data_IF_160945568041
#
_entry.id   IF_160945568041
#
_cell.length_a   1.000
_cell.length_b   1.000
_cell.length_c   1.000
_cell.angle_alpha   90.00
_cell.angle_beta   90.00
_cell.angle_gamma   90.00
#
_symmetry.space_group_name_H-M   'P 1'
#
loop_
_entity.id
_entity.type
_entity.pdbx_description
1 polymer ?
#
# COMPACT_ATOMS: atom_id res chain seq x y z
N UNK A 1 -7.19 28.32 -1.69
CA UNK A 1 -6.10 28.96 -1.75
C UNK A 1 -4.70 28.16 -1.74
N UNK A 2 -3.46 28.90 -2.66
CA UNK A 2 -2.42 28.24 -2.65
C UNK A 2 -1.12 28.47 -1.58
N UNK A 3 -0.53 27.76 -1.44
CA UNK A 3 0.69 27.50 -0.62
C UNK A 3 1.56 27.42 -1.52
N UNK A 4 2.90 27.98 -0.99
CA UNK A 4 4.26 27.74 -1.50
C UNK A 4 4.56 26.57 -0.35
N UNK A 5 5.29 25.83 -0.77
CA UNK A 5 6.19 24.71 0.08
C UNK A 5 7.49 24.52 -0.41
N UNK A 6 8.20 24.81 0.61
CA UNK A 6 9.73 24.70 0.68
C UNK A 6 10.55 23.96 1.33
N UNK A 7 11.77 23.35 0.81
CA UNK A 7 12.06 22.49 1.26
C UNK A 7 13.52 22.35 2.03
N UNK A 8 13.99 22.01 3.31
CA UNK A 8 15.15 22.64 3.98
C UNK A 8 15.81 20.99 4.48
N UNK A 9 16.97 21.53 5.16
CA UNK A 9 17.60 20.43 5.85
C UNK A 9 17.18 20.80 6.86
N UNK A 10 17.76 20.01 8.17
CA UNK A 10 17.43 20.89 9.72
C UNK A 10 18.98 21.62 9.89
N UNK A 11 19.94 21.54 9.12
CA UNK A 11 21.03 22.52 9.43
C UNK A 11 20.43 24.21 8.99
N UNK A 12 19.58 23.58 7.71
CA UNK A 12 19.59 25.42 7.14
C UNK A 12 17.69 25.39 7.36
N UNK A 13 17.38 24.91 8.05
CA UNK A 13 15.80 25.04 8.25
C UNK A 13 15.60 26.21 9.27
N UNK A 14 14.52 27.24 8.53
CA UNK A 14 14.37 28.59 9.49
C UNK A 14 13.75 28.63 10.59
N UNK A 15 13.31 28.95 11.88
CA UNK A 15 13.22 29.36 13.14
C UNK A 15 11.25 28.79 13.01
N UNK A 16 10.73 29.19 12.27
CA UNK A 16 9.61 29.17 11.75
C UNK A 16 9.02 27.35 11.84
N UNK A 17 9.94 26.36 11.19
CA UNK A 17 9.61 24.85 11.41
C UNK A 17 9.50 24.63 13.08
N UNK A 18 10.58 24.76 13.78
CA UNK A 18 10.31 24.60 14.65
C UNK A 18 9.55 25.11 15.64
N UNK A 19 8.91 26.61 15.73
CA UNK A 19 8.06 27.17 16.09
C UNK A 19 6.45 26.72 16.16
N UNK A 20 6.23 26.37 14.43
CA UNK A 20 5.33 25.30 13.92
C UNK A 20 5.26 24.27 15.09
N UNK A 21 6.06 23.58 15.18
CA UNK A 21 5.64 22.27 15.52
C UNK A 21 5.59 22.39 17.35
N UNK A 22 7.36 23.31 17.98
CA UNK A 22 6.33 23.84 19.51
C UNK A 22 4.84 24.10 19.59
N UNK A 23 4.43 25.29 18.68
CA UNK A 23 3.08 25.37 19.37
C UNK A 23 1.81 24.62 18.33
N UNK A 24 1.98 23.30 17.97
CA UNK A 24 0.96 22.26 17.11
C UNK A 24 1.55 20.85 18.48
N UNK A 25 2.48 20.93 19.05
CA UNK A 25 2.49 19.26 19.31
C UNK A 25 2.55 19.55 20.99
N UNK A 26 3.69 20.88 21.12
CA UNK A 26 4.35 20.70 22.79
C UNK A 26 3.02 21.80 23.52
N UNK A 27 2.32 22.77 23.03
CA UNK A 27 2.09 23.53 23.19
C UNK A 27 -0.18 23.07 23.72
N UNK A 28 -0.51 22.89 22.46
CA UNK A 28 -1.72 22.48 22.13
C UNK A 28 -1.81 21.19 22.49
N UNK A 29 -1.07 19.76 22.07
CA UNK A 29 -1.34 18.52 22.21
C UNK A 29 -0.24 18.18 23.39
N UNK A 30 0.05 18.96 23.73
CA UNK A 30 0.55 18.67 25.61
C UNK A 30 1.56 17.30 25.30
N UNK A 31 2.46 17.28 24.38
CA UNK A 31 3.72 16.23 23.81
C UNK A 31 4.24 16.94 24.67
N UNK A 32 5.28 16.28 25.29
CA UNK A 32 6.60 16.28 26.24
C UNK A 32 7.61 17.26 24.96
N UNK A 33 8.31 18.23 25.90
CA UNK A 33 8.99 18.84 24.49
C UNK A 33 10.48 18.26 24.12
N UNK A 34 10.74 17.29 25.54
CA UNK A 34 12.02 16.44 25.26
C UNK A 34 12.02 15.31 24.14
N UNK A 35 10.70 14.68 24.36
CA UNK A 35 10.12 13.52 22.64
C UNK A 35 9.60 14.83 21.19
N UNK A 36 9.40 15.47 21.46
CA UNK A 36 9.30 16.27 20.09
C UNK A 36 10.75 16.10 19.09
N UNK A 37 11.73 16.61 19.70
CA UNK A 37 12.89 16.85 18.54
C UNK A 37 13.61 15.21 19.23
N UNK A 38 13.69 14.60 18.00
CA UNK A 38 14.84 12.74 17.92
C UNK A 38 15.74 12.96 16.70
N UNK A 39 16.50 12.31 16.33
CA UNK A 39 18.05 11.62 15.97
C UNK A 39 17.16 11.88 14.85
N UNK A 40 15.72 11.70 14.01
CA UNK A 40 15.65 11.59 12.45
C UNK A 40 15.17 12.87 12.15
N UNK A 41 15.55 13.78 12.94
CA UNK A 41 15.19 15.67 12.44
C UNK A 41 17.03 15.99 11.40
N UNK A 42 17.63 15.23 11.97
CA UNK A 42 19.27 15.53 11.16
C UNK A 42 18.97 15.23 9.84
N UNK A 43 18.76 13.80 9.79
CA UNK A 43 18.25 13.02 8.49
C UNK A 43 17.22 13.30 7.47
N UNK A 44 16.39 14.13 7.95
CA UNK A 44 15.12 14.48 7.51
C UNK A 44 15.30 15.74 6.62
N UNK A 45 14.21 15.35 4.99
CA UNK A 45 13.38 17.21 4.70
C UNK A 45 12.99 17.36 5.15
N UNK A 46 12.94 18.40 5.51
CA UNK A 46 11.68 19.15 6.42
C UNK A 46 11.34 20.28 5.98
N UNK A 47 9.93 20.23 5.03
CA UNK A 47 8.63 20.96 4.65
C UNK A 47 8.05 22.41 5.02
N UNK A 48 8.44 23.39 4.97
CA UNK A 48 7.98 24.35 5.33
C UNK A 48 6.53 24.62 4.28
N UNK A 49 5.44 25.25 4.80
CA UNK A 49 4.46 25.41 3.79
C UNK A 49 3.68 27.12 4.30
N UNK A 50 3.94 28.33 3.24
CA UNK A 50 4.06 29.31 3.50
C UNK A 50 2.77 29.57 2.07
N UNK A 51 1.85 31.21 2.66
CA UNK A 51 1.52 31.71 1.92
C UNK A 51 1.94 32.40 0.89
N UNK A 52 1.50 33.44 -0.46
CA UNK A 52 1.77 33.95 -0.90
C UNK A 52 2.64 35.38 -0.40
N UNK A 53 2.27 35.43 1.04
CA UNK A 53 2.93 36.97 1.61
C UNK A 53 4.12 36.37 2.58
N UNK A 54 4.56 35.01 2.50
CA UNK A 54 5.31 34.46 3.18
C UNK A 54 5.28 33.91 4.49
N UNK A 55 3.55 34.02 5.23
CA UNK A 55 2.95 33.68 6.10
C UNK A 55 3.31 32.28 6.33
N UNK A 56 4.18 31.85 7.48
CA UNK A 56 4.07 30.00 7.97
C UNK A 56 2.94 29.76 8.30
N UNK A 57 2.17 28.72 7.26
CA UNK A 57 0.96 27.80 7.70
C UNK A 57 1.31 26.43 8.45
N UNK A 58 2.20 25.95 7.92
CA UNK A 58 2.25 24.45 8.32
C UNK A 58 3.29 24.07 8.05
N UNK A 59 4.15 22.47 8.59
CA UNK A 59 5.35 21.77 8.58
C UNK A 59 4.66 20.49 7.94
N UNK A 60 5.64 19.66 7.58
CA UNK A 60 6.40 18.45 7.86
C UNK A 60 7.31 18.09 7.63
N UNK A 61 7.70 16.78 8.17
CA UNK A 61 8.95 16.05 7.44
C UNK A 61 9.05 14.82 6.60
N UNK A 62 9.69 14.36 5.77
CA UNK A 62 10.10 13.53 5.06
C UNK A 62 11.17 12.78 5.42
N UNK A 63 11.62 11.35 5.85
CA UNK A 63 12.34 11.14 5.75
C UNK A 63 13.09 9.48 5.25
N UNK A 64 13.68 8.82 5.17
CA UNK A 64 14.14 7.53 4.77
C UNK A 64 14.97 6.44 5.59
N UNK A 65 14.62 4.77 6.09
CA UNK A 65 15.88 4.24 6.70
C UNK A 65 15.89 3.75 5.47
N UNK A 66 15.73 3.59 4.48
CA UNK A 66 16.18 2.22 3.19
C UNK A 66 15.69 2.90 2.03
N UNK A 67 16.20 2.74 0.96
CA UNK A 67 15.51 2.77 -0.53
C UNK A 67 14.77 2.72 -0.91
N UNK A 68 13.58 2.17 -0.06
CA UNK A 68 12.04 1.38 -0.33
C UNK A 68 11.33 2.48 -0.22
N UNK A 69 11.40 3.13 1.48
CA UNK A 69 10.32 3.65 2.06
C UNK A 69 10.21 4.38 2.77
N UNK A 70 9.97 5.89 2.56
CA UNK A 70 9.28 7.25 3.39
C UNK A 70 8.67 6.98 4.01
N UNK A 71 9.23 7.77 4.78
CA UNK A 71 8.65 8.08 6.36
C UNK A 71 7.88 9.81 6.58
N UNK A 72 6.65 9.90 6.63
CA UNK A 72 6.01 11.46 6.70
C UNK A 72 5.35 11.39 8.11
N UNK A 73 6.14 12.18 8.48
CA UNK A 73 6.41 12.42 10.31
C UNK A 73 5.92 14.21 10.61
N UNK A 74 6.13 14.33 11.65
CA UNK A 74 5.88 16.15 12.64
C UNK A 74 4.72 16.70 11.42
N UNK A 75 3.85 16.58 10.47
CA UNK A 75 2.61 16.54 10.00
C UNK A 75 1.81 17.89 11.12
N UNK A 76 2.20 19.15 10.88
CA UNK A 76 1.36 20.40 12.09
C UNK A 76 1.07 21.06 10.89
N UNK A 77 -0.43 21.74 10.62
CA UNK A 77 -1.36 23.23 10.24
C UNK A 77 -1.43 23.86 11.43
N UNK A 78 -0.83 25.24 11.76
CA UNK A 78 -1.50 26.30 12.59
C UNK A 78 -3.07 26.23 12.50
N UNK A 79 -3.30 26.70 13.62
CA UNK A 79 -4.96 26.42 13.63
C UNK A 79 -5.63 27.19 13.01
N UNK A 80 -4.96 28.96 12.78
CA UNK A 80 -6.11 29.45 12.14
C UNK A 80 -5.73 29.50 10.52
N UNK A 81 -5.51 28.47 10.09
CA UNK A 81 -5.25 27.61 8.85
C UNK A 81 -5.52 26.64 8.62
N UNK A 82 -6.33 25.83 10.05
CA UNK A 82 -6.85 24.26 9.54
C UNK A 82 -8.34 24.64 8.59
N UNK A 83 -8.71 23.66 8.12
CA UNK A 83 -9.92 23.59 7.58
C UNK A 83 -9.94 24.07 6.17
N UNK A 84 -8.97 24.44 5.32
CA UNK A 84 -8.55 25.57 4.21
C UNK A 84 -7.71 24.99 3.32
N UNK A 85 -7.88 23.43 3.22
CA UNK A 85 -6.52 22.51 2.90
C UNK A 85 -5.58 22.86 2.39
N UNK A 86 -4.73 23.64 3.75
CA UNK A 86 -3.08 23.17 3.48
C UNK A 86 -2.86 22.08 4.06
N UNK A 87 -3.23 21.79 4.81
CA UNK A 87 -2.87 19.85 5.16
C UNK A 87 -2.58 19.16 3.72
N UNK A 88 -3.96 19.07 2.88
CA UNK A 88 -4.17 17.97 1.73
C UNK A 88 -2.85 18.78 0.75
N UNK A 89 -2.83 20.12 0.52
CA UNK A 89 -2.29 20.29 -0.48
C UNK A 89 -0.32 20.34 0.07
N UNK A 90 -0.15 20.15 1.17
CA UNK A 90 1.34 19.86 1.92
C UNK A 90 1.31 17.98 1.42
N UNK A 91 0.49 17.39 2.07
CA UNK A 91 0.66 15.99 1.90
C UNK A 91 0.69 15.21 0.73
N UNK A 92 0.03 15.93 -0.09
CA UNK A 92 -0.20 15.81 -1.62
C UNK A 92 1.37 16.42 -2.00
N UNK A 93 2.15 17.31 -1.81
CA UNK A 93 3.44 17.95 -2.28
C UNK A 93 4.48 17.15 -1.78
N UNK A 94 3.99 15.99 -0.45
CA UNK A 94 5.21 14.56 -0.17
C UNK A 94 4.87 13.84 -0.60
N UNK A 95 3.51 13.59 -1.35
CA UNK A 95 3.35 12.47 -1.64
C UNK A 95 4.42 12.00 -3.77
N UNK A 96 3.62 14.09 -3.97
CA UNK A 96 4.82 14.10 -5.50
C UNK A 96 5.92 13.40 -5.30
N UNK A 97 6.74 14.24 -4.18
CA UNK A 97 7.96 14.75 -3.82
C UNK A 97 9.01 12.86 -3.40
N UNK A 98 7.96 11.88 -3.18
CA UNK A 98 8.16 10.62 -2.90
C UNK A 98 8.14 9.96 -4.36
N UNK A 99 6.96 10.36 -4.99
CA UNK A 99 6.84 9.43 -6.07
C UNK A 99 7.75 9.34 -6.86
N UNK A 100 8.44 7.87 -7.57
CA UNK A 100 9.77 7.51 -8.00
C UNK A 100 10.52 7.41 -7.46
N UNK A 101 10.80 7.90 -5.92
CA UNK A 101 11.83 7.30 -4.80
C UNK A 101 11.44 6.18 -3.89
N UNK A 102 10.46 6.36 -3.47
CA UNK A 102 9.83 5.51 -2.55
C UNK A 102 8.49 4.39 -3.39
N UNK A 103 9.08 3.31 -3.22
CA UNK A 103 7.48 2.33 -3.04
C UNK A 103 6.59 2.27 -2.04
N UNK A 104 6.90 2.93 -0.87
CA UNK A 104 5.97 2.91 0.43
C UNK A 104 6.14 4.18 0.78
N UNK A 105 5.03 4.87 1.22
CA UNK A 105 4.45 5.64 2.34
C UNK A 105 4.55 5.40 3.82
N UNK A 106 5.04 5.54 4.84
CA UNK A 106 4.30 4.80 6.23
C UNK A 106 4.30 6.50 6.64
N UNK A 107 3.42 6.39 7.96
CA UNK A 107 3.25 7.67 8.97
C UNK A 107 2.31 6.89 10.04
N UNK A 108 2.84 7.56 11.70
CA UNK A 108 2.29 7.26 12.92
C UNK A 108 0.99 8.54 12.15
N UNK A 109 -0.40 8.21 12.32
CA UNK A 109 -1.89 8.54 12.66
C UNK A 109 -2.00 8.54 13.67
N UNK A 110 -2.54 10.12 13.84
CA UNK A 110 -3.03 10.43 15.51
C UNK A 110 -4.53 9.93 14.84
N UNK A 111 -5.03 9.16 16.02
CA UNK A 111 -6.72 8.61 15.97
C UNK A 111 -7.60 9.56 14.88
N UNK A 112 -7.86 10.68 15.51
CA UNK A 112 -8.42 11.97 14.53
C UNK A 112 -7.97 12.29 13.23
N UNK A 113 -7.23 12.00 13.02
CA UNK A 113 -6.34 11.70 11.52
C UNK A 113 -6.34 11.36 10.48
N UNK A 114 -6.63 9.79 11.01
CA UNK A 114 -7.09 8.59 10.08
C UNK A 114 -8.12 8.89 8.57
N UNK A 115 -9.07 10.11 9.01
CA UNK A 115 -9.86 10.03 7.61
C UNK A 115 -9.04 11.31 6.90
N UNK A 116 -8.22 12.13 7.06
CA UNK A 116 -7.42 12.91 6.57
C UNK A 116 -6.36 11.76 5.31
N UNK A 117 -6.00 11.08 6.26
CA UNK A 117 -4.73 10.15 5.24
C UNK A 117 -5.56 9.25 4.46
N UNK A 118 -6.84 8.69 4.82
CA UNK A 118 -7.53 7.48 4.05
C UNK A 118 -7.94 8.62 2.46
N UNK A 119 -8.44 9.60 2.83
CA UNK A 119 -8.66 10.76 1.66
C UNK A 119 -7.39 10.80 0.70
N UNK A 120 -5.97 10.64 1.16
CA UNK A 120 -4.96 10.91 0.29
C UNK A 120 -4.44 9.30 0.39
N UNK A 121 -5.23 8.36 0.52
CA UNK A 121 -5.10 6.92 0.04
C UNK A 121 -4.17 6.16 0.51
N UNK A 122 -3.48 6.63 1.96
CA UNK A 122 -3.18 5.78 2.95
C UNK A 122 -4.01 4.68 3.30
N UNK A 123 -3.68 3.82 3.98
CA UNK A 123 -5.14 2.72 4.67
C UNK A 123 -3.88 2.50 6.36
N UNK A 124 -4.98 1.88 7.37
CA UNK A 124 -4.31 1.45 8.26
C UNK A 124 -3.70 -0.51 8.26
N UNK A 125 -2.14 -0.04 8.43
CA UNK A 125 -1.23 -1.59 9.03
C UNK A 125 -1.03 -1.89 10.03
N UNK A 126 -1.45 -1.20 11.11
CA UNK A 126 -1.08 -1.83 12.59
C UNK A 126 -2.35 -1.75 13.58
N UNK A 127 -2.51 -2.58 14.60
CA UNK A 127 -3.03 -2.25 15.97
C UNK A 127 -3.11 -0.85 16.45
N UNK A 128 -3.88 -0.30 16.98
CA UNK A 128 -4.18 1.10 17.63
C UNK A 128 -2.25 0.94 18.84
N UNK A 129 -1.73 1.85 19.09
CA UNK A 129 -0.89 1.77 20.09
C UNK A 129 -0.62 3.54 20.83
N UNK A 130 0.26 3.66 21.68
CA UNK A 130 0.19 4.94 22.30
C UNK A 130 1.46 4.97 22.07
N UNK A 131 1.69 7.03 21.32
CA UNK A 131 2.54 7.54 21.71
C UNK A 131 2.71 8.94 21.97
N UNK A 132 3.29 9.11 22.95
CA UNK A 132 3.42 10.57 24.15
C UNK A 132 2.19 10.39 24.28
N UNK A 133 1.58 9.38 24.69
CA UNK A 133 0.00 9.47 25.71
C UNK A 133 -0.84 9.81 24.67
N UNK A 134 -0.69 9.46 23.41
CA UNK A 134 -1.87 9.98 22.30
C UNK A 134 -2.21 8.87 21.23
N UNK A 135 -3.65 7.97 21.25
CA UNK A 135 -3.72 7.20 20.32
C UNK A 135 -3.45 7.23 18.93
N UNK A 136 -2.21 5.80 18.38
CA UNK A 136 -1.99 6.53 17.19
C UNK A 136 -2.12 5.17 16.25
N UNK A 137 -2.01 5.20 14.95
CA UNK A 137 -2.06 3.83 13.70
C UNK A 137 -1.36 3.86 13.11
N UNK A 138 -0.48 3.19 12.68
CA UNK A 138 0.73 2.84 11.53
C UNK A 138 -0.32 2.82 10.29
N UNK A 139 -0.23 4.21 9.26
CA UNK A 139 -0.73 3.70 7.74
C UNK A 139 0.50 4.17 7.05
N UNK A 140 0.23 3.29 5.89
CA UNK A 140 0.76 3.01 4.67
C UNK A 140 -0.03 3.26 3.48
N UNK A 141 1.08 3.94 2.12
CA UNK A 141 0.55 3.55 0.97
C UNK A 141 1.61 2.98 0.10
N UNK A 142 1.42 2.05 -0.63
CA UNK A 142 1.81 1.21 -1.09
C UNK A 142 2.38 1.47 -3.08
N UNK A 143 1.47 2.26 -3.07
CA UNK A 143 1.74 2.95 -4.61
C UNK A 143 1.58 4.57 -5.03
N UNK A 144 2.64 5.21 -4.08
CA UNK A 144 2.29 6.60 -3.86
C UNK A 144 2.73 7.15 -5.53
N UNK A 145 3.24 6.49 -6.60
CA UNK A 145 3.78 6.89 -7.26
C UNK A 145 2.11 7.09 -8.46
N UNK A 146 1.32 6.29 -8.03
CA UNK A 146 -0.49 6.47 -8.64
C UNK A 146 -0.89 7.33 -7.96
N UNK A 147 -0.67 7.90 -6.91
CA UNK A 147 -1.31 8.78 -6.33
C UNK A 147 -0.60 10.28 -6.85
N UNK A 148 0.29 10.34 -7.28
CA UNK A 148 0.60 12.24 -7.42
C UNK A 148 0.28 12.45 -9.20
N UNK A 149 -0.50 11.55 -9.67
CA UNK A 149 -1.30 12.25 -10.81
C UNK A 149 -2.63 13.26 -10.72
N UNK A 150 -3.05 13.80 -11.40
CA UNK A 150 -3.92 14.90 -10.99
C UNK A 150 -5.19 14.31 -10.95
N UNK A 151 -5.56 13.07 -12.16
CA UNK A 151 -6.71 12.32 -12.14
C UNK A 151 -7.22 11.91 -10.63
N UNK A 152 -6.27 11.41 -9.15
CA UNK A 152 -7.08 11.04 -8.28
C UNK A 152 -7.20 12.24 -7.23
N UNK A 153 -7.12 13.71 -8.02
CA UNK A 153 -8.03 14.66 -7.15
C UNK A 153 -9.41 14.45 -6.93
N UNK A 154 -10.55 13.34 -8.20
CA UNK A 154 -11.70 13.26 -7.90
C UNK A 154 -11.84 12.51 -7.09
N UNK A 155 -11.27 11.52 -6.88
CA UNK A 155 -10.75 9.98 -5.70
C UNK A 155 -11.47 10.45 -4.36
N UNK A 156 -12.40 10.31 -3.57
CA UNK A 156 -12.96 10.22 -2.26
C UNK A 156 -11.37 9.70 -1.20
N UNK A 157 -11.66 8.43 -1.66
CA UNK A 157 -11.04 7.53 -1.03
C UNK A 157 -10.15 6.47 -2.06
N UNK A 158 -9.39 7.16 -2.61
CA UNK A 158 -7.57 6.42 -3.62
C UNK A 158 -7.67 5.21 -3.14
N UNK A 159 -7.85 4.22 -3.87
CA UNK A 159 -6.95 2.74 -3.51
C UNK A 159 -7.31 2.13 -1.77
N UNK A 160 -8.83 2.20 -1.31
CA UNK A 160 -8.59 2.03 0.27
C UNK A 160 -9.58 0.97 -0.70
N UNK A 161 -9.04 -0.54 0.23
CA UNK A 161 -10.00 -1.85 0.11
C UNK A 161 -11.20 -1.11 0.35
N UNK A 162 -12.94 -1.93 -0.19
CA UNK A 162 -14.26 -1.57 0.07
C UNK A 162 -14.87 -0.33 0.47
N UNK A 163 -13.94 0.69 -0.19
CA UNK A 163 -13.93 2.02 -0.31
C UNK A 163 -14.00 2.86 -1.80
N UNK A 164 -12.91 2.56 -2.37
CA UNK A 164 -12.75 2.98 -3.51
C UNK A 164 -13.66 2.22 -4.71
N UNK A 165 -14.86 2.69 -5.26
CA UNK A 165 -15.80 2.23 -6.06
C UNK A 165 -15.08 2.37 -7.47
N UNK A 166 -14.55 3.20 -7.80
CA UNK A 166 -13.85 3.38 -9.05
C UNK A 166 -12.46 2.64 -10.02
N UNK A 167 -12.70 1.90 -10.86
CA UNK A 167 -11.73 1.22 -11.28
C UNK A 167 -10.66 1.55 -11.67
N UNK A 168 -9.38 1.38 -10.96
CA UNK A 168 -8.26 1.97 -12.26
C UNK A 168 -7.94 1.24 -13.31
N UNK A 169 -7.47 1.91 -13.79
CA UNK A 169 -6.99 1.40 -15.46
C UNK A 169 -5.60 1.31 -15.16
N UNK A 170 -4.73 0.18 -16.05
CA UNK A 170 -3.59 0.09 -16.44
C UNK A 170 -3.39 -0.46 -17.36
N UNK A 171 -2.10 0.11 -17.93
CA UNK A 171 -1.47 -0.51 -18.98
C UNK A 171 -0.22 -0.71 -19.52
N UNK A 172 0.59 -0.66 -18.55
CA UNK A 172 1.76 -0.76 -18.02
C UNK A 172 2.34 -2.02 -17.13
N UNK A 173 3.09 -2.48 -16.58
CA UNK A 173 3.67 -3.32 -15.39
C UNK A 173 3.78 -2.46 -14.05
N UNK A 174 4.15 -1.03 -13.86
CA UNK A 174 4.69 -0.40 -13.21
C UNK A 174 3.54 -0.17 -11.98
N UNK A 175 2.14 0.28 -12.98
CA UNK A 175 1.31 0.42 -12.52
C UNK A 175 0.10 -0.50 -11.91
N UNK A 176 0.28 -1.59 -12.78
CA UNK A 176 -0.38 -2.60 -12.10
C UNK A 176 0.30 -3.65 -11.23
N UNK A 177 1.61 -3.17 -10.89
CA UNK A 177 2.59 -3.89 -9.34
C UNK A 177 2.15 -3.20 -8.47
N UNK A 178 2.02 -1.77 -9.02
CA UNK A 178 1.66 -0.63 -7.81
C UNK A 178 0.10 -0.93 -6.92
N UNK A 179 -0.48 -1.29 -8.33
CA UNK A 179 -2.48 -1.41 -7.78
C UNK A 179 -2.25 -3.13 -6.72
N UNK A 180 -1.40 -3.92 -7.18
CA UNK A 180 -1.40 -5.68 -6.83
C UNK A 180 -1.14 -5.25 -5.50
N UNK A 181 0.07 -4.85 -5.36
CA UNK A 181 1.11 -4.47 -3.91
C UNK A 181 -0.43 -3.81 -2.84
N UNK A 182 -0.69 -2.42 -3.41
CA UNK A 182 -1.87 -1.87 -2.69
C UNK A 182 -3.07 -2.86 -2.15
N UNK A 183 -3.68 -3.93 -3.11
CA UNK A 183 -4.82 -4.70 -3.31
C UNK A 183 -4.15 -5.69 -2.14
N UNK A 184 -3.41 -6.55 -2.37
CA UNK A 184 -2.73 -7.39 -1.54
C UNK A 184 -2.32 -6.91 0.22
N UNK A 185 -1.73 -6.25 -0.04
CA UNK A 185 -1.53 -5.78 1.41
C UNK A 185 -2.61 -4.61 2.27
N UNK A 186 -3.77 -4.67 2.01
CA UNK A 186 -4.95 -4.30 2.40
C UNK A 186 -5.61 -5.38 2.51
N UNK A 187 -5.44 -6.77 2.10
CA UNK A 187 -6.16 -8.24 2.35
C UNK A 187 -6.08 -9.25 3.56
N UNK A 188 -7.25 -8.96 4.38
CA UNK A 188 -7.27 -9.89 5.68
C UNK A 188 -7.86 -10.78 5.97
N UNK A 189 -8.36 -11.96 4.63
CA UNK A 189 -8.85 -13.19 5.20
C UNK A 189 -8.46 -14.05 3.95
N UNK A 190 -7.94 -13.36 2.39
CA UNK A 190 -8.49 -14.32 1.72
C UNK A 190 -8.08 -13.78 0.34
N UNK A 191 -6.73 -14.26 -0.26
CA UNK A 191 -5.89 -13.87 -1.33
C UNK A 191 -6.16 -15.17 -2.16
N UNK A 192 -6.99 -15.09 -3.57
CA UNK A 192 -7.02 -16.06 -4.50
C UNK A 192 -6.47 -15.76 -5.92
N UNK A 193 -5.48 -16.16 -6.32
CA UNK A 193 -4.85 -16.00 -7.70
C UNK A 193 -4.81 -17.09 -8.82
N UNK A 194 -5.21 -16.45 -9.55
CA UNK A 194 -5.50 -17.22 -10.82
C UNK A 194 -4.53 -17.06 -12.18
N UNK A 195 -3.31 -17.77 -12.87
CA UNK A 195 -2.44 -17.30 -13.93
C UNK A 195 -2.10 -18.69 -14.48
N UNK A 196 -1.62 -18.13 -15.85
CA UNK A 196 -0.90 -19.29 -16.48
C UNK A 196 0.00 -19.60 -15.71
N UNK A 197 1.20 -18.73 -15.36
CA UNK A 197 2.61 -19.16 -14.77
C UNK A 197 2.45 -18.13 -13.56
N UNK A 198 3.10 -18.29 -12.68
CA UNK A 198 4.08 -17.53 -11.15
C UNK A 198 5.43 -16.41 -12.19
N UNK A 199 4.96 -15.83 -13.23
CA UNK A 199 5.59 -15.04 -13.92
C UNK A 199 6.87 -14.69 -13.13
N UNK A 200 8.45 -14.86 -13.05
CA UNK A 200 9.06 -13.93 -12.66
C UNK A 200 9.20 -12.68 -12.04
N UNK A 201 9.02 -11.94 -12.85
CA UNK A 201 9.03 -10.19 -13.41
C UNK A 201 7.73 -9.78 -12.50
N UNK A 202 6.85 -10.43 -12.52
CA UNK A 202 5.52 -10.05 -11.62
C UNK A 202 5.54 -10.56 -10.10
N UNK A 203 5.60 -12.28 -9.82
CA UNK A 203 4.83 -12.64 -8.80
C UNK A 203 6.51 -13.07 -7.70
N UNK A 204 7.64 -13.07 -8.63
CA UNK A 204 9.11 -13.30 -7.62
C UNK A 204 9.81 -12.11 -7.07
N UNK A 205 9.00 -11.53 -6.18
CA UNK A 205 9.03 -10.17 -5.73
C UNK A 205 8.99 -10.53 -4.03
N UNK A 206 10.41 -9.74 -3.32
CA UNK A 206 10.28 -9.75 -2.02
C UNK A 206 9.03 -9.07 -1.22
N UNK A 207 8.42 -7.89 -2.27
CA UNK A 207 7.49 -6.90 -1.26
C UNK A 207 6.31 -7.87 -1.34
N UNK A 208 6.11 -8.75 -2.50
CA UNK A 208 4.85 -9.55 -2.82
C UNK A 208 5.02 -10.39 -1.77
N UNK A 209 6.12 -11.40 -1.70
CA UNK A 209 6.17 -12.37 -0.46
C UNK A 209 5.87 -11.80 0.75
N UNK A 210 6.35 -10.74 1.16
CA UNK A 210 6.15 -10.22 2.70
C UNK A 210 4.36 -9.76 3.21
N UNK A 211 3.93 -9.34 1.65
CA UNK A 211 2.39 -9.08 2.07
C UNK A 211 1.44 -9.94 2.15
N UNK A 212 1.84 -11.27 1.78
CA UNK A 212 0.95 -12.28 1.48
C UNK A 212 1.73 -12.85 2.94
N UNK A 213 2.91 -12.65 3.30
CA UNK A 213 3.28 -13.39 4.50
C UNK A 213 2.44 -12.32 5.82
N UNK A 214 2.59 -11.51 5.58
CA UNK A 214 1.62 -10.74 6.40
C UNK A 214 -0.14 -11.81 6.72
N UNK A 215 -0.33 -11.23 5.43
CA UNK A 215 -2.05 -11.41 5.79
C UNK A 215 -1.83 -13.26 5.96
N UNK A 216 -0.70 -14.22 5.43
CA UNK A 216 -0.84 -15.36 6.16
C UNK A 216 -0.97 -15.35 7.61
N UNK A 217 0.01 -14.93 8.42
CA UNK A 217 0.47 -14.68 9.87
C UNK A 217 -0.69 -14.29 10.32
N UNK A 218 -1.09 -12.91 9.77
CA UNK A 218 -2.25 -12.10 10.73
C UNK A 218 -3.53 -12.57 10.75
N UNK A 219 -3.98 -13.53 10.42
CA UNK A 219 -5.15 -14.71 11.00
C UNK A 219 -5.25 -16.24 10.76
N UNK A 220 -5.43 -16.80 11.93
CA UNK A 220 -5.72 -18.06 11.81
C UNK A 220 -6.26 -18.55 10.62
N UNK A 221 -7.34 -18.06 10.35
CA UNK A 221 -8.67 -18.50 8.86
C UNK A 221 -8.06 -17.81 7.70
N UNK A 222 -6.88 -17.31 7.27
CA UNK A 222 -6.32 -16.63 6.52
C UNK A 222 -6.00 -17.82 5.47
N UNK A 223 -6.32 -17.27 4.36
CA UNK A 223 -6.34 -18.62 2.73
C UNK A 223 -5.85 -18.02 1.34
N UNK A 224 -4.90 -17.91 1.40
CA UNK A 224 -4.03 -17.88 0.54
C UNK A 224 -4.21 -18.65 -0.64
N UNK A 225 -4.36 -18.77 -2.16
CA UNK A 225 -4.61 -19.95 -3.03
C UNK A 225 -4.05 -19.41 -4.53
N UNK A 226 -3.14 -20.07 -4.66
CA UNK A 226 -2.62 -19.64 -5.91
C UNK A 226 -2.94 -20.95 -7.18
N UNK A 227 -3.64 -20.75 -8.09
CA UNK A 227 -4.33 -21.84 -9.25
C UNK A 227 -3.46 -21.77 -10.33
N UNK A 228 -3.01 -22.17 -11.18
CA UNK A 228 -1.64 -22.37 -12.25
C UNK A 228 -1.94 -23.23 -13.57
N UNK A 229 -1.64 -23.35 -14.57
CA UNK A 229 -1.49 -24.10 -15.69
C UNK A 229 -0.56 -24.55 -15.74
N UNK A 230 0.86 -24.30 -15.08
CA UNK A 230 2.13 -24.60 -15.62
C UNK A 230 2.92 -24.19 -14.43
N UNK A 231 3.36 -25.33 -13.85
CA UNK A 231 4.82 -25.24 -12.60
C UNK A 231 5.99 -25.79 -12.68
N UNK A 232 6.20 -26.34 -14.13
CA UNK A 232 7.41 -26.47 -14.50
C UNK A 232 8.64 -25.35 -14.41
N UNK A 233 8.12 -23.95 -14.52
CA UNK A 233 8.99 -22.91 -14.70
C UNK A 233 9.74 -22.92 -13.06
N UNK A 234 8.63 -23.13 -12.05
CA UNK A 234 8.52 -22.76 -10.41
C UNK A 234 9.49 -24.32 -9.82
N UNK A 235 10.00 -25.14 -10.64
CA UNK A 235 10.96 -26.42 -10.38
C UNK A 235 12.05 -26.01 -10.53
N UNK A 236 12.58 -25.49 -11.89
CA UNK A 236 13.84 -25.15 -12.44
C UNK A 236 14.76 -23.89 -11.78
N UNK A 237 13.99 -22.98 -10.75
CA UNK A 237 14.43 -22.07 -10.23
C UNK A 237 13.54 -21.65 -8.62
N UNK A 238 14.43 -20.90 -8.03
CA UNK A 238 13.73 -20.93 -6.71
C UNK A 238 12.75 -19.69 -6.40
N UNK A 239 11.80 -19.75 -6.48
CA UNK A 239 10.85 -18.63 -6.09
C UNK A 239 10.17 -18.28 -5.02
N UNK A 240 10.14 -16.69 -4.53
CA UNK A 240 9.60 -16.87 -2.94
C UNK A 240 8.47 -17.17 -2.77
N UNK A 241 7.30 -17.09 -3.38
CA UNK A 241 6.10 -17.42 -3.31
C UNK A 241 5.77 -19.12 -3.39
N UNK A 242 6.96 -19.74 -3.72
CA UNK A 242 6.66 -21.36 -3.41
C UNK A 242 7.63 -21.69 -2.53
N UNK A 243 8.97 -20.62 -2.40
CA UNK A 243 9.17 -21.00 -0.76
C UNK A 243 8.45 -20.48 0.59
N UNK A 244 7.34 -19.49 0.37
CA UNK A 244 6.39 -19.12 1.59
C UNK A 244 5.22 -20.42 1.41
N UNK A 245 4.77 -20.85 0.48
CA UNK A 245 3.91 -22.12 0.38
C UNK A 245 4.77 -23.06 1.04
N UNK A 246 5.95 -23.47 1.72
CA UNK A 246 6.74 -24.52 1.82
C UNK A 246 6.80 -24.01 3.46
N UNK A 247 6.52 -22.84 3.94
CA UNK A 247 6.97 -22.40 5.07
C UNK A 247 5.77 -22.37 5.88
N UNK A 248 4.74 -21.78 5.17
CA UNK A 248 3.25 -21.64 6.03
C UNK A 248 2.13 -22.70 4.84
N UNK A 249 2.51 -23.57 4.77
CA UNK A 249 2.08 -24.66 3.99
C UNK A 249 -0.15 -25.33 4.16
N UNK A 250 -0.25 -24.53 5.13
CA UNK A 250 -1.79 -24.45 6.36
C UNK A 250 -2.40 -23.30 5.22
N UNK A 251 -1.78 -22.54 5.07
CA UNK A 251 -2.21 -20.73 4.59
C UNK A 251 -2.45 -21.08 2.78
N UNK A 252 -1.02 -20.94 2.37
CA UNK A 252 -0.99 -20.80 1.37
C UNK A 252 -0.70 -22.20 0.61
N UNK A 253 -1.81 -22.37 -0.21
CA UNK A 253 -1.73 -23.32 -0.97
C UNK A 253 -1.15 -23.33 -2.66
N UNK A 254 -0.84 -24.22 -3.53
CA UNK A 254 -1.02 -23.95 -5.05
C UNK A 254 -1.44 -25.59 -5.44
N UNK A 255 -2.28 -25.35 -6.54
CA UNK A 255 -2.85 -26.19 -7.65
C UNK A 255 -2.59 -26.13 -9.05
N UNK A 256 -2.54 -27.12 -9.80
CA UNK A 256 -2.61 -27.00 -11.12
C UNK A 256 -4.26 -26.99 -11.90
N UNK A 257 -4.58 -26.38 -12.40
CA UNK A 257 -5.58 -26.36 -13.15
C UNK A 257 -5.88 -27.87 -14.09
N UNK A 258 -6.73 -28.24 -14.14
CA UNK A 258 -7.47 -29.78 -14.93
C UNK A 258 -8.05 -28.31 -16.32
N UNK A 259 -6.90 -28.81 -17.57
CA UNK A 259 -7.06 -28.52 -18.82
C UNK A 259 -8.13 -28.82 -19.71
N UNK A 260 -8.85 -30.29 -19.21
CA UNK A 260 -9.98 -30.68 -19.66
C UNK A 260 -11.56 -30.17 -18.91
N UNK A 261 -10.88 -28.93 -18.34
CA UNK A 261 -12.32 -28.56 -17.55
C UNK A 261 -12.36 -27.19 -17.58
N UNK A 262 -13.79 -26.28 -17.97
CA UNK A 262 -13.70 -24.74 -18.13
C UNK A 262 -13.01 -24.16 -17.28
N UNK A 263 -12.03 -23.28 -17.95
CA UNK A 263 -11.33 -22.30 -17.62
C UNK A 263 -11.37 -21.33 -17.44
N UNK A 264 -11.10 -19.95 -17.28
CA UNK A 264 -10.99 -18.18 -17.63
C UNK A 264 -10.20 -18.07 -18.53
N UNK A 265 -10.09 -17.55 -19.66
CA UNK A 265 -8.99 -17.08 -20.61
C UNK A 265 -8.53 -15.13 -20.05
N UNK A 266 -8.41 -15.04 -18.64
CA UNK A 266 -8.27 -14.29 -18.35
C UNK A 266 -7.24 -14.55 -16.95
N UNK A 267 -6.36 -13.98 -16.22
CA UNK A 267 -5.70 -13.57 -14.99
C UNK A 267 -6.03 -13.15 -14.04
N UNK A 268 -6.62 -12.97 -12.72
CA UNK A 268 -6.92 -12.59 -11.93
C UNK A 268 -6.67 -12.87 -10.56
N UNK A 269 -6.85 -12.00 -9.63
CA UNK A 269 -6.78 -11.74 -8.55
C UNK A 269 -7.63 -11.18 -7.51
N UNK A 270 -7.97 -12.04 -6.60
CA UNK A 270 -9.18 -11.68 -5.31
C UNK A 270 -8.56 -11.47 -4.14
N UNK A 271 -8.88 -10.78 -3.62
CA UNK A 271 -8.49 -9.75 -2.31
C UNK A 271 -10.14 -9.80 -1.39
N UNK A 272 -10.04 -10.62 -0.28
CA UNK A 272 -11.51 -10.43 0.13
C UNK A 272 -12.90 -11.10 -0.42
N UNK A 273 -13.34 -9.97 0.27
CA UNK A 273 -14.63 -10.01 -0.77
C UNK A 273 -15.44 -8.65 -1.97
N UNK A 274 -14.17 -7.69 -1.94
CA UNK A 274 -14.17 -6.39 -2.22
C UNK A 274 -13.13 -5.94 -3.49
N UNK A 275 -11.92 -6.45 -3.37
CA UNK A 275 -11.11 -6.04 -4.03
C UNK A 275 -10.49 -7.54 -5.79
N UNK A 276 -10.41 -6.98 -6.17
CA UNK A 276 -10.04 -7.60 -7.79
C UNK A 276 -8.98 -6.84 -8.54
N UNK A 277 -8.20 -7.62 -9.06
CA UNK A 277 -7.31 -7.35 -10.17
C UNK A 277 -7.55 -8.19 -11.33
N UNK A 278 -7.69 -7.60 -12.54
CA UNK A 278 -7.34 -8.52 -13.75
C UNK A 278 -6.67 -7.96 -14.60
N UNK A 279 -6.35 -9.11 -15.34
CA UNK A 279 -5.70 -8.37 -16.55
C UNK A 279 -6.60 -8.84 -17.82
N UNK A 280 -6.22 -8.24 -19.08
CA UNK A 280 -7.40 -8.35 -20.39
C UNK A 280 -6.59 -9.71 -21.08
N UNK A 281 -5.65 -10.08 -21.00
CA UNK A 281 -4.95 -11.45 -21.12
C UNK A 281 -3.68 -11.71 -20.36
N UNK A 282 -3.47 -12.83 -20.52
CA UNK A 282 -2.10 -13.43 -19.84
C UNK A 282 -1.01 -13.28 -20.02
N UNK A 283 -0.61 -12.33 -21.23
CA UNK A 283 0.87 -11.64 -22.20
C UNK A 283 0.94 -10.11 -21.43
N UNK A 284 0.04 -9.59 -21.21
CA UNK A 284 -0.06 -8.27 -21.52
C UNK A 284 -0.34 -7.85 -20.22
N UNK A 285 0.65 -6.38 -19.33
CA UNK A 285 0.30 -5.94 -18.34
C UNK A 285 -0.83 -4.87 -18.52
N UNK A 286 -1.97 -5.48 -19.20
CA UNK A 286 -3.29 -4.31 -19.27
C UNK A 286 -4.34 -4.78 -18.70
N UNK A 287 -5.21 -3.68 -18.02
CA UNK A 287 -6.49 -4.55 -17.22
C UNK A 287 -6.52 -3.06 -16.59
N UNK A 288 -7.34 -3.70 -15.42
CA UNK A 288 -8.01 -2.79 -14.11
C UNK A 288 -7.87 -3.42 -12.63
N UNK A 289 -7.79 -2.67 -12.01
CA UNK A 289 -7.74 -3.18 -10.57
C UNK A 289 -9.46 -2.32 -9.88
N UNK A 290 -9.95 -3.08 -9.27
CA UNK A 290 -11.15 -2.56 -8.14
C UNK A 290 -10.67 -2.90 -6.91
N UNK A 291 -11.17 -1.26 -6.18
CA UNK A 291 -10.94 -1.70 -4.13
C UNK A 291 -12.33 -2.04 -4.03
N UNK A 292 -13.30 -1.73 -4.42
CA UNK A 292 -15.08 -1.86 -4.21
C UNK A 292 -15.26 -2.81 -4.41
N UNK A 293 -14.70 -3.69 -5.63
CA UNK A 293 -15.67 -4.43 -6.49
C UNK A 293 -16.84 -5.51 -6.20
N UNK A 294 -17.25 -5.57 -4.93
CA UNK A 294 -17.48 -6.75 -4.31
C UNK A 294 -18.81 -7.69 -5.52
N UNK A 295 -19.27 -7.28 -6.33
CA UNK A 295 -19.95 -7.96 -7.48
C UNK A 295 -19.26 -8.89 -8.19
N UNK A 296 -18.38 -8.22 -8.63
CA UNK A 296 -17.21 -9.47 -9.75
C UNK A 296 -16.63 -10.01 -8.81
N UNK A 297 -15.94 -9.61 -7.73
CA UNK A 297 -15.22 -10.94 -6.62
C UNK A 297 -16.36 -11.98 -6.62
N UNK A 298 -17.75 -11.65 -6.20
CA UNK A 298 -18.71 -12.64 -6.65
C UNK A 298 -18.62 -13.32 -7.53
N UNK A 299 -18.92 -13.25 -8.97
CA UNK A 299 -18.90 -13.84 -9.78
C UNK A 299 -17.42 -14.54 -10.18
N UNK A 300 -16.19 -13.95 -9.92
CA UNK A 300 -14.99 -14.04 -10.14
C UNK A 300 -14.46 -15.37 -8.99
N UNK A 301 -15.27 -15.54 -7.82
CA UNK A 301 -15.16 -16.17 -6.93
C UNK A 301 -15.55 -17.79 -7.52
N UNK A 302 -16.88 -18.12 -7.61
CA UNK A 302 -17.72 -18.77 -8.06
C UNK A 302 -16.71 -19.84 -8.96
N UNK A 303 -15.98 -19.14 -10.43
CA UNK A 303 -16.13 -19.72 -11.25
C UNK A 303 -14.09 -20.50 -10.79
N UNK A 304 -13.59 -19.29 -10.13
CA UNK A 304 -12.17 -19.82 -9.40
C UNK A 304 -12.53 -21.23 -8.28
N UNK A 305 -13.68 -21.06 -7.66
CA UNK A 305 -13.55 -21.87 -7.00
C UNK A 305 -14.16 -23.44 -7.80
N UNK A 306 -14.97 -23.62 -8.97
CA UNK A 306 -15.08 -24.64 -9.34
C UNK A 306 -13.63 -24.92 -10.26
N UNK A 307 -12.71 -24.31 -10.29
CA UNK A 307 -11.39 -24.77 -11.02
C UNK A 307 -10.29 -24.89 -10.34
N UNK A 308 -10.54 -24.63 -8.71
CA UNK A 308 -9.82 -25.17 -7.86
C UNK A 308 -10.42 -26.56 -7.38
N UNK A 309 -11.36 -26.63 -7.19
CA UNK A 309 -12.19 -27.99 -6.78
C UNK A 309 -11.59 -29.01 -7.96
N UNK A 310 -11.70 -28.66 -9.11
CA UNK A 310 -11.30 -29.47 -10.42
C UNK A 310 -9.81 -29.69 -10.48
N UNK A 311 -8.78 -28.76 -10.05
CA UNK A 311 -7.53 -28.59 -9.54
C UNK A 311 -6.78 -29.85 -9.17
N UNK A 312 -5.61 -30.09 -9.50
CA UNK A 312 -4.56 -31.29 -9.14
C UNK A 312 -3.83 -30.15 -8.22
N UNK A 313 -2.89 -31.21 -7.13
CA UNK A 313 -1.96 -31.00 -6.30
C UNK A 313 -0.67 -31.15 -7.71
N UNK A 314 0.23 -29.81 -7.51
CA UNK A 314 1.56 -30.16 -7.74
C UNK A 314 2.07 -31.61 -7.97
N UNK A 315 2.93 -32.43 -8.34
CA UNK A 315 3.58 -33.43 -8.03
C UNK A 315 4.91 -33.18 -7.56
N UNK A 316 5.52 -32.61 -9.04
CA UNK A 316 7.00 -31.60 -8.74
C UNK A 316 7.62 -30.76 -7.76
N UNK A 317 6.47 -29.79 -7.03
CA UNK A 317 6.59 -29.19 -5.73
C UNK A 317 6.87 -29.98 -4.86
N UNK A 318 5.91 -31.25 -4.53
CA UNK A 318 6.36 -32.09 -3.64
C UNK A 318 7.40 -32.80 -2.91
N UNK A 319 8.06 -33.13 -4.11
CA UNK A 319 9.58 -34.22 -5.00
C UNK A 319 10.39 -33.04 -4.57
N UNK A 320 10.34 -31.82 -4.29
CA UNK A 320 11.28 -31.26 -4.38
C UNK A 320 11.99 -31.37 -2.84
N UNK A 321 12.84 -32.26 -2.82
CA UNK A 321 13.98 -32.17 -1.47
C UNK A 321 14.61 -31.13 -1.45
N UNK A 322 14.49 -30.38 0.38
CA UNK A 322 15.49 -29.47 0.73
C UNK A 322 16.90 -29.23 -0.21
#
# INVERSE_FOLDING_TARGET
MTIRIQKYSWQFAPPQIRDIRHKVFVEEQNVPPELEWDATDEIADHFLAVLPDDTPVGVARLFSTSNETGHIGRMAILPGFRGQGMGEALLKHLIRESSGHYQELKLSAQKHAIAFYQRAGFHICSEPYQDAGIPHLDMRCLAPALLSDQAVSVRRHPMLLGTDTQPWLFDDETSMLGLMDSIVGQTRRRLWLYDKLLDPDLYDRNRLRDLISELARGHHLSDVRLLIHDDKPLVKRRHQLVELMRRLPSHVKLKLVNRDYPHDDRPFMLADREGVLCRHDFTRPSGFAEFAGSGRVRLLSDTYQRMWDAGRNSLELRELRL
#
